data_IF_345311225349
#
_entry.id   IF_345311225349
#
_cell.length_a   1.000
_cell.length_b   1.000
_cell.length_c   1.000
_cell.angle_alpha   90.00
_cell.angle_beta   90.00
_cell.angle_gamma   90.00
#
_symmetry.space_group_name_H-M   'P 1'
#
loop_
_entity.id
_entity.type
_entity.pdbx_description
1 polymer ?
#
# COMPACT_ATOMS: atom_id res chain seq x y z
N UNK A 1 12.29 7.31 27.55
CA UNK A 1 13.21 7.10 26.10
C UNK A 1 14.30 7.77 26.68
N UNK A 2 15.22 6.57 26.29
CA UNK A 2 16.37 7.15 26.26
C UNK A 2 17.25 8.39 25.07
N UNK A 3 18.22 9.35 25.58
CA UNK A 3 18.63 10.41 24.96
C UNK A 3 19.15 9.83 23.53
N UNK A 4 18.82 9.86 22.51
CA UNK A 4 19.78 9.99 21.08
C UNK A 4 21.28 10.14 21.78
N UNK A 5 21.51 11.12 22.01
CA UNK A 5 23.00 11.79 22.49
C UNK A 5 23.68 10.82 23.47
N UNK A 6 23.05 10.27 24.15
CA UNK A 6 23.48 8.96 25.52
C UNK A 6 23.60 7.77 24.36
N UNK A 7 22.67 6.89 24.02
CA UNK A 7 23.11 6.12 22.94
C UNK A 7 23.99 6.05 22.42
N UNK A 8 24.21 7.37 20.81
CA UNK A 8 25.28 7.88 20.27
C UNK A 8 26.66 7.63 20.93
N UNK A 9 26.68 7.81 22.45
CA UNK A 9 28.11 8.08 23.01
C UNK A 9 28.26 6.72 23.65
N UNK A 10 27.56 5.30 23.53
CA UNK A 10 27.63 4.03 23.78
C UNK A 10 28.21 3.02 22.51
N UNK A 11 28.11 3.72 21.49
CA UNK A 11 28.51 2.53 20.15
C UNK A 11 29.74 3.09 19.73
N UNK A 12 30.19 2.12 19.59
CA UNK A 12 32.08 1.64 19.42
C UNK A 12 32.02 2.12 17.81
N UNK A 13 31.95 3.10 17.96
CA UNK A 13 32.49 3.45 16.13
C UNK A 13 33.43 2.67 15.05
N UNK A 14 34.32 2.29 16.11
CA UNK A 14 35.37 1.35 15.35
C UNK A 14 35.12 0.17 15.16
N UNK A 15 33.78 -0.64 15.31
CA UNK A 15 33.79 -1.97 14.99
C UNK A 15 32.72 -1.81 13.34
N UNK A 16 33.63 -2.57 12.51
CA UNK A 16 32.94 -2.91 11.37
C UNK A 16 31.53 -2.81 10.65
N UNK A 17 30.71 -3.02 12.08
CA UNK A 17 29.52 -3.09 11.66
C UNK A 17 28.78 -1.78 11.66
N UNK A 18 29.39 -0.90 12.30
CA UNK A 18 28.81 0.79 12.53
C UNK A 18 30.08 1.01 11.64
N UNK A 19 30.70 0.94 10.96
CA UNK A 19 31.46 1.62 10.17
C UNK A 19 30.37 2.06 8.75
N UNK A 20 29.89 1.50 8.44
CA UNK A 20 28.65 1.16 7.08
C UNK A 20 27.98 2.08 7.41
N UNK A 21 27.19 1.84 8.77
CA UNK A 21 26.37 2.87 9.59
C UNK A 21 26.10 4.58 9.00
N UNK A 22 27.65 4.36 9.83
CA UNK A 22 28.18 5.87 10.15
C UNK A 22 28.53 6.54 8.32
N UNK A 23 28.71 5.62 7.64
CA UNK A 23 29.49 6.13 6.02
C UNK A 23 27.91 6.81 5.97
N UNK A 24 26.98 6.05 5.81
CA UNK A 24 25.44 6.27 5.42
C UNK A 24 24.79 7.61 6.19
N UNK A 25 25.06 7.29 7.08
CA UNK A 25 24.28 8.46 7.99
C UNK A 25 25.59 10.18 7.22
N UNK A 26 26.52 10.40 7.03
CA UNK A 26 27.48 11.28 6.99
C UNK A 26 26.83 11.55 5.50
N UNK A 27 26.91 10.59 5.07
CA UNK A 27 26.12 10.69 3.34
C UNK A 27 25.24 11.30 3.36
N UNK A 28 23.99 10.81 4.12
CA UNK A 28 22.81 11.85 3.99
C UNK A 28 22.40 12.47 4.83
N UNK A 29 23.94 13.01 5.77
CA UNK A 29 23.86 14.37 6.29
C UNK A 29 24.01 15.56 5.28
N UNK A 30 24.89 14.96 4.54
CA UNK A 30 25.70 15.89 3.35
C UNK A 30 24.41 16.03 2.42
N UNK A 31 23.89 14.81 1.82
CA UNK A 31 22.75 14.95 0.88
C UNK A 31 21.39 16.11 1.57
N UNK A 32 21.86 16.14 2.84
CA UNK A 32 20.23 16.95 3.46
C UNK A 32 21.30 18.49 3.28
N UNK A 33 22.11 18.54 3.42
CA UNK A 33 23.07 19.85 3.35
C UNK A 33 23.08 20.76 2.05
N UNK A 34 23.59 19.82 0.80
CA UNK A 34 23.54 20.10 0.10
C UNK A 34 22.06 20.61 -0.86
N UNK A 35 20.99 21.03 -0.45
CA UNK A 35 19.75 21.28 -1.22
C UNK A 35 20.33 22.27 -2.26
N UNK A 36 19.61 22.02 -3.00
CA UNK A 36 19.29 22.54 -4.28
C UNK A 36 18.07 23.33 -5.29
N UNK A 37 17.23 23.88 -3.78
CA UNK A 37 16.03 24.65 -3.81
C UNK A 37 16.20 26.11 -4.45
N UNK A 38 17.20 26.72 -3.90
CA UNK A 38 17.36 27.98 -4.34
C UNK A 38 17.37 28.02 -6.24
N UNK A 39 18.96 27.17 -6.08
CA UNK A 39 19.15 26.84 -7.38
C UNK A 39 18.50 26.76 -8.59
N UNK A 40 17.29 25.70 -8.12
CA UNK A 40 16.39 25.08 -8.78
C UNK A 40 15.37 26.20 -9.30
N UNK A 41 14.70 27.43 -7.87
CA UNK A 41 14.11 28.40 -8.02
C UNK A 41 14.06 29.24 -9.65
N UNK A 42 15.49 29.89 -9.02
CA UNK A 42 15.89 30.55 -10.22
C UNK A 42 16.08 30.36 -11.71
N UNK A 43 16.98 29.09 -11.95
CA UNK A 43 16.95 28.81 -12.95
C UNK A 43 15.03 28.16 -13.64
N UNK A 44 13.93 27.74 -13.11
CA UNK A 44 13.06 28.03 -13.08
C UNK A 44 12.20 29.45 -13.47
N UNK A 45 13.04 30.31 -13.08
CA UNK A 45 12.44 31.59 -13.26
C UNK A 45 13.14 32.24 -14.64
N UNK A 46 14.23 31.53 -14.87
CA UNK A 46 15.39 31.61 -16.22
C UNK A 46 14.38 30.76 -17.31
N UNK A 47 13.59 30.26 -17.37
CA UNK A 47 12.94 28.98 -17.93
C UNK A 47 13.91 27.57 -18.45
N UNK A 48 14.95 27.50 -17.74
CA UNK A 48 15.81 26.51 -17.99
C UNK A 48 15.16 25.35 -17.39
N UNK A 49 15.59 24.22 -17.80
CA UNK A 49 15.06 22.99 -17.30
C UNK A 49 15.56 22.50 -16.08
N UNK A 50 14.60 21.89 -14.92
CA UNK A 50 14.79 21.39 -13.71
C UNK A 50 14.95 20.15 -13.42
N UNK A 51 16.23 19.19 -13.19
CA UNK A 51 16.31 18.00 -13.18
C UNK A 51 15.21 17.17 -12.30
N UNK A 52 14.53 15.94 -12.95
CA UNK A 52 13.40 15.43 -12.42
C UNK A 52 13.73 14.10 -11.24
N UNK A 53 13.53 14.11 -10.41
CA UNK A 53 13.78 13.26 -9.12
C UNK A 53 12.67 12.58 -8.59
N UNK A 54 12.97 11.08 -7.77
CA UNK A 54 11.54 10.26 -7.20
C UNK A 54 11.37 11.59 -5.88
N UNK A 55 9.48 11.33 -5.52
CA UNK A 55 9.13 11.84 -4.38
C UNK A 55 9.21 10.74 -3.63
N UNK A 56 9.19 11.26 -2.03
CA UNK A 56 8.67 10.07 -1.03
C UNK A 56 9.71 10.38 0.25
N UNK A 57 9.01 9.61 1.42
CA UNK A 57 9.35 10.48 2.79
C UNK A 57 10.94 9.18 2.82
N UNK A 58 11.68 10.25 3.54
CA UNK A 58 13.11 9.96 3.94
C UNK A 58 12.99 8.84 4.86
N UNK A 59 12.22 9.19 5.75
CA UNK A 59 11.74 8.14 6.74
C UNK A 59 10.91 6.84 6.43
N UNK A 60 10.66 6.91 4.99
CA UNK A 60 10.38 4.96 4.96
C UNK A 60 11.31 4.50 4.05
N UNK A 61 12.42 5.30 4.05
CA UNK A 61 13.65 4.66 3.13
C UNK A 61 14.21 5.18 1.78
N UNK A 62 13.26 6.27 1.37
CA UNK A 62 12.98 6.95 0.10
C UNK A 62 13.91 7.68 0.27
N UNK A 63 15.92 7.68 0.85
CA UNK A 63 16.75 8.47 0.65
C UNK A 63 17.15 9.04 -0.60
N UNK A 64 17.24 8.43 -1.93
CA UNK A 64 17.09 8.83 -3.42
C UNK A 64 16.03 10.22 -3.31
N UNK A 65 15.74 10.58 -2.74
CA UNK A 65 14.76 11.96 -2.59
C UNK A 65 15.86 12.93 -2.83
N UNK A 66 16.85 12.85 -2.12
CA UNK A 66 17.49 13.47 -1.70
C UNK A 66 18.76 14.23 -2.99
N UNK A 67 19.15 14.88 -3.49
CA UNK A 67 18.92 16.34 -2.74
C UNK A 67 17.65 17.09 -2.85
N UNK A 68 16.78 17.94 -2.64
CA UNK A 68 15.75 18.75 -2.87
C UNK A 68 16.28 19.58 -3.62
N UNK A 69 15.37 20.15 -4.40
CA UNK A 69 15.34 21.22 -5.61
C UNK A 69 14.84 20.42 -7.05
N UNK A 70 14.39 18.90 -7.00
CA UNK A 70 13.94 18.32 -8.32
C UNK A 70 12.54 18.58 -8.51
N UNK A 71 12.24 18.39 -9.60
CA UNK A 71 10.57 18.81 -9.95
C UNK A 71 10.86 17.31 -10.40
N UNK A 72 10.01 16.96 -8.56
CA UNK A 72 9.65 15.37 -8.37
C UNK A 72 8.91 14.61 -9.38
N UNK A 73 8.84 13.26 -9.57
CA UNK A 73 7.75 12.54 -9.83
C UNK A 73 7.18 11.12 -9.00
N UNK A 74 6.06 11.31 -8.99
CA UNK A 74 5.66 9.89 -7.92
C UNK A 74 6.21 8.60 -8.11
N UNK A 75 5.53 7.66 -8.89
CA UNK A 75 5.93 6.21 -8.91
C UNK A 75 5.33 5.93 -10.34
N UNK A 76 5.60 4.70 -10.53
CA UNK A 76 4.79 3.81 -11.53
C UNK A 76 3.54 3.36 -11.08
N UNK A 77 2.62 3.16 -11.47
CA UNK A 77 1.23 2.96 -10.84
C UNK A 77 1.09 1.49 -10.65
N UNK A 78 1.86 0.80 -11.88
CA UNK A 78 1.60 -0.64 -11.68
C UNK A 78 2.48 -1.29 -11.24
N UNK A 79 3.64 -1.19 -10.64
CA UNK A 79 4.41 -1.21 -9.60
C UNK A 79 4.31 -1.34 -7.95
N UNK A 80 2.92 -0.98 -8.17
CA UNK A 80 2.02 -0.84 -6.72
C UNK A 80 1.06 -2.26 -6.61
N UNK A 81 1.02 -2.64 -5.59
CA UNK A 81 2.06 -2.86 -4.28
C UNK A 81 3.03 -3.48 -4.53
N UNK A 82 4.37 -3.23 -3.30
CA UNK A 82 5.12 -3.91 -3.63
C UNK A 82 5.13 -4.70 -3.08
N UNK A 83 6.40 -5.72 -3.32
CA UNK A 83 6.56 -7.25 -2.73
C UNK A 83 6.49 -6.92 -0.67
N UNK A 84 7.12 -5.90 -0.71
CA UNK A 84 7.43 -5.29 0.98
C UNK A 84 6.51 -4.91 1.45
N UNK A 85 5.42 -4.06 0.69
CA UNK A 85 4.09 -3.19 0.88
C UNK A 85 3.38 -4.71 1.19
N UNK A 86 3.19 -5.45 0.39
CA UNK A 86 2.23 -6.81 0.39
C UNK A 86 2.77 -7.60 1.88
N UNK A 87 3.94 -7.94 2.31
CA UNK A 87 4.07 -8.56 3.68
C UNK A 87 3.43 -7.68 4.92
N UNK A 88 3.79 -6.24 4.68
CA UNK A 88 3.52 -5.40 5.49
C UNK A 88 1.63 -5.63 5.66
N UNK A 89 1.05 -5.12 4.53
CA UNK A 89 -0.62 -5.24 4.10
C UNK A 89 -1.32 -6.27 4.89
N UNK A 90 -0.79 -7.17 4.21
CA UNK A 90 -1.02 -8.54 5.00
C UNK A 90 -0.84 -8.61 6.58
N UNK A 91 -0.03 -8.14 6.76
CA UNK A 91 0.19 -8.10 8.73
C UNK A 91 -0.54 -6.91 9.33
N UNK A 92 -0.88 -5.82 8.23
CA UNK A 92 -1.92 -5.11 8.75
C UNK A 92 -3.31 -5.33 9.01
N UNK A 93 -4.04 -6.55 8.04
CA UNK A 93 -5.25 -7.10 7.70
C UNK A 93 -5.02 -8.39 9.21
N UNK A 94 -4.05 -8.95 9.20
CA UNK A 94 -4.30 -10.33 10.10
C UNK A 94 -4.49 -9.29 11.43
N UNK A 95 -3.59 -8.63 11.51
CA UNK A 95 -3.92 -7.92 13.14
C UNK A 95 -5.12 -7.24 13.12
N UNK A 96 -6.19 -6.75 12.22
CA UNK A 96 -7.50 -6.14 12.07
C UNK A 96 -8.18 -7.28 12.54
N UNK A 97 -7.87 -8.15 12.35
CA UNK A 97 -9.25 -9.27 11.90
C UNK A 97 -8.67 -10.03 13.50
N UNK A 98 -7.49 -10.16 14.00
CA UNK A 98 -7.37 -10.41 15.36
C UNK A 98 -7.94 -9.60 16.20
N UNK A 99 -8.09 -8.27 16.39
CA UNK A 99 -8.09 -7.30 16.93
C UNK A 99 -9.76 -7.51 17.26
N UNK A 100 -10.33 -7.74 16.16
CA UNK A 100 -11.95 -7.49 16.35
C UNK A 100 -12.29 -8.67 16.74
N UNK A 101 -11.85 -10.32 16.14
CA UNK A 101 -11.92 -11.34 16.63
C UNK A 101 -11.77 -11.28 18.62
N UNK A 102 -10.72 -10.98 18.91
CA UNK A 102 -10.99 -10.50 20.54
C UNK A 102 -11.91 -10.28 21.18
N UNK A 103 -12.11 -8.98 20.31
CA UNK A 103 -13.29 -7.89 20.93
C UNK A 103 -14.77 -8.46 21.14
N UNK A 104 -14.84 -9.08 19.43
CA UNK A 104 -16.09 -9.48 19.39
C UNK A 104 -16.66 -11.06 19.12
N UNK A 105 -15.58 -11.87 19.45
CA UNK A 105 -15.81 -13.54 19.58
C UNK A 105 -16.01 -13.76 17.96
N UNK A 106 -16.21 -12.89 17.20
CA UNK A 106 -16.44 -13.56 15.18
C UNK A 106 -15.60 -13.01 14.56
N UNK A 107 -15.60 -12.75 13.01
CA UNK A 107 -15.04 -12.40 12.45
C UNK A 107 -15.51 -11.46 12.02
N UNK A 108 -14.96 -10.57 11.91
CA UNK A 108 -15.49 -9.04 10.85
C UNK A 108 -16.15 -9.60 9.55
N UNK A 109 -17.47 -9.81 9.20
CA UNK A 109 -17.91 -10.16 7.77
C UNK A 109 -17.67 -8.87 6.61
N UNK A 110 -17.85 -7.28 7.15
CA UNK A 110 -17.55 -6.51 5.73
C UNK A 110 -16.49 -5.26 7.56
N UNK A 111 -15.37 -4.63 6.28
CA UNK A 111 -14.90 -4.01 7.21
C UNK A 111 -14.92 -2.65 5.64
N UNK A 112 -15.04 -1.45 6.21
CA UNK A 112 -15.03 -0.33 5.64
C UNK A 112 -13.55 0.50 5.45
N UNK A 113 -12.78 0.60 4.52
CA UNK A 113 -11.37 1.14 4.24
C UNK A 113 -11.44 2.64 3.20
N UNK A 114 -10.92 3.52 4.33
CA UNK A 114 -10.59 4.99 3.69
C UNK A 114 -9.52 4.83 2.81
N UNK A 115 -9.39 4.55 1.33
CA UNK A 115 -8.10 4.38 0.88
C UNK A 115 -7.84 5.70 -0.09
N UNK A 116 -6.52 6.25 0.32
CA UNK A 116 -6.14 7.65 0.06
C UNK A 116 -5.04 7.46 -0.48
N UNK A 117 -4.42 8.51 -1.57
CA UNK A 117 -2.94 8.49 -2.37
C UNK A 117 -1.91 8.23 -1.30
N UNK A 118 -2.02 8.65 -0.17
CA UNK A 118 -0.63 8.90 0.42
C UNK A 118 -0.46 7.38 0.97
N UNK A 119 -1.17 6.49 0.68
CA UNK A 119 -1.17 4.59 1.14
C UNK A 119 -0.21 4.85 -0.15
N UNK A 120 -0.33 4.31 -1.81
CA UNK A 120 0.15 4.44 -2.79
C UNK A 120 1.81 5.17 -3.07
N UNK A 121 1.44 6.21 -2.29
CA UNK A 121 2.36 6.94 -2.93
C UNK A 121 3.82 7.49 -1.95
N UNK A 122 3.40 7.13 -1.05
CA UNK A 122 4.39 6.95 0.46
C UNK A 122 4.44 5.68 1.15
N UNK A 123 3.57 4.87 1.11
CA UNK A 123 3.69 3.15 1.70
C UNK A 123 3.59 2.47 0.67
N UNK A 124 3.87 2.58 -0.78
CA UNK A 124 3.85 1.14 -1.93
C UNK A 124 2.76 0.63 -1.65
N UNK A 125 1.95 1.24 -1.83
CA UNK A 125 0.82 0.19 -1.88
C UNK A 125 0.42 -0.77 -0.12
N UNK A 126 0.42 -0.28 0.86
CA UNK A 126 0.25 -1.01 1.99
C UNK A 126 -0.89 -1.30 2.43
N UNK A 127 -1.75 -0.71 1.83
CA UNK A 127 -3.72 -0.48 1.97
C UNK A 127 -4.00 -1.36 1.58
N UNK A 128 -3.28 -0.91 -0.06
CA UNK A 128 -4.20 -2.06 -0.95
C UNK A 128 -3.66 -3.88 -0.65
N UNK A 129 -2.74 -3.44 -0.27
CA UNK A 129 -1.96 -5.25 -0.39
C UNK A 129 -2.96 -5.55 1.30
N UNK A 130 -3.33 -4.73 2.26
CA UNK A 130 -4.39 -4.80 3.12
C UNK A 130 -5.56 -5.36 2.65
N UNK A 131 -6.11 -4.86 1.55
CA UNK A 131 -7.21 -4.91 1.07
C UNK A 131 -7.24 -6.10 0.18
N UNK A 132 -6.48 -6.72 -0.51
CA UNK A 132 -6.33 -7.91 -1.19
C UNK A 132 -5.66 -8.92 -0.33
N UNK A 133 -5.30 -9.11 1.02
CA UNK A 133 -5.41 -9.70 1.76
C UNK A 133 -6.68 -9.98 2.67
N UNK A 134 -7.38 -9.05 3.19
CA UNK A 134 -8.81 -9.33 3.29
C UNK A 134 -9.55 -10.55 2.53
N UNK A 135 -9.75 -9.58 1.26
CA UNK A 135 -10.54 -10.74 0.41
C UNK A 135 -9.89 -11.76 -0.36
N UNK A 136 -8.68 -11.91 0.27
CA UNK A 136 -8.17 -13.40 0.48
C UNK A 136 -7.45 -14.06 -0.87
N UNK A 137 -6.56 -12.67 -1.61
CA UNK A 137 -5.84 -12.57 -2.88
C UNK A 137 -4.70 -12.32 -2.54
N UNK A 138 -3.67 -12.39 -3.62
CA UNK A 138 -2.66 -11.96 -3.31
C UNK A 138 -1.61 -11.48 -4.74
N UNK A 139 -0.84 -10.41 -4.83
CA UNK A 139 -0.84 -9.69 -6.18
C UNK A 139 0.47 -10.81 -6.47
N UNK A 140 0.44 -11.01 -8.18
CA UNK A 140 1.48 -11.77 -8.80
C UNK A 140 2.25 -10.30 -9.57
N UNK A 141 3.67 -10.84 -10.09
CA UNK A 141 4.47 -9.69 -10.09
C UNK A 141 5.51 -10.13 -10.98
N UNK A 142 6.05 -9.58 -12.10
CA UNK A 142 6.89 -9.60 -13.48
C UNK A 142 7.94 -9.75 -12.31
N UNK A 143 9.28 -10.36 -13.31
CA UNK A 143 10.60 -10.24 -12.94
C UNK A 143 10.85 -8.77 -12.98
N UNK A 144 10.93 -7.59 -13.47
CA UNK A 144 10.55 -6.56 -12.78
C UNK A 144 10.01 -5.27 -11.79
N UNK A 145 9.49 -6.45 -10.92
CA UNK A 145 8.88 -6.09 -10.64
C UNK A 145 7.08 -5.11 -10.64
N UNK A 146 6.49 -5.12 -11.56
CA UNK A 146 5.67 -4.58 -11.85
C UNK A 146 4.38 -5.83 -11.85
N UNK A 147 3.54 -5.38 -11.80
CA UNK A 147 1.87 -6.28 -11.11
C UNK A 147 1.33 -6.99 -12.46
N UNK A 148 1.29 -7.89 -12.54
CA UNK A 148 0.99 -9.12 -13.81
C UNK A 148 -0.69 -9.32 -13.72
N UNK A 149 -0.89 -9.57 -12.24
CA UNK A 149 -2.59 -10.02 -11.78
C UNK A 149 -2.29 -10.38 -10.39
N UNK A 150 -3.71 -10.63 -9.88
CA UNK A 150 -3.49 -11.54 -8.57
C UNK A 150 -3.53 -12.76 -8.64
N UNK A 151 -3.48 -13.55 -7.93
CA UNK A 151 -3.47 -15.32 -7.23
C UNK A 151 -4.55 -15.02 -6.53
N UNK A 152 -5.70 -15.99 -6.58
CA UNK A 152 -6.98 -16.08 -4.99
C UNK A 152 -5.84 -17.78 -4.09
N UNK A 153 -6.00 -16.77 -3.16
CA UNK A 153 -5.33 -17.71 -1.88
C UNK A 153 -6.42 -18.79 -1.53
N UNK A 154 -6.07 -20.20 -1.26
CA UNK A 154 -6.86 -21.31 -1.18
C UNK A 154 -7.63 -20.72 0.04
N UNK A 155 -8.98 -21.30 0.46
CA UNK A 155 -9.70 -21.24 1.73
C UNK A 155 -8.52 -22.30 3.01
N UNK A 156 -8.21 -22.81 2.28
CA UNK A 156 -7.32 -23.86 3.65
C UNK A 156 -5.94 -22.74 3.98
N UNK A 157 -5.67 -22.46 2.94
CA UNK A 157 -4.36 -21.69 3.28
C UNK A 157 -4.64 -20.44 3.88
N UNK A 158 -5.83 -19.62 3.52
CA UNK A 158 -6.29 -18.57 3.99
C UNK A 158 -6.57 -18.85 5.58
N UNK A 159 -7.14 -19.83 6.13
CA UNK A 159 -7.51 -20.01 7.71
C UNK A 159 -8.38 -19.80 8.20
N UNK A 160 -9.73 -18.60 7.76
CA UNK A 160 -10.34 -18.13 7.68
C UNK A 160 -11.17 -17.79 6.39
N UNK A 161 -12.51 -17.16 7.07
CA UNK A 161 -13.43 -16.80 5.96
C UNK A 161 -12.85 -15.59 5.24
N UNK A 162 -12.80 -15.14 4.04
CA UNK A 162 -13.03 -13.88 2.82
C UNK A 162 -13.76 -13.21 3.37
N UNK A 163 -13.12 -11.87 3.81
CA UNK A 163 -13.87 -10.54 4.63
C UNK A 163 -14.25 -9.93 3.40
N UNK A 164 -15.30 -9.55 3.31
CA UNK A 164 -16.09 -8.65 2.43
C UNK A 164 -15.07 -6.66 2.83
N UNK A 165 -15.24 -6.16 2.03
CA UNK A 165 -14.48 -4.96 2.46
C UNK A 165 -15.23 -3.29 1.31
N UNK A 166 -15.64 -2.58 1.98
CA UNK A 166 -16.13 -1.81 1.53
C UNK A 166 -15.50 -0.18 1.64
N UNK A 167 -15.08 -0.04 -0.05
CA UNK A 167 -13.64 0.93 -0.04
C UNK A 167 -14.35 2.24 -0.64
N UNK A 168 -14.19 3.22 0.57
CA UNK A 168 -14.06 4.89 0.08
C UNK A 168 -13.13 5.53 -0.79
N UNK A 169 -12.63 5.71 -1.73
CA UNK A 169 -11.39 6.13 -2.87
C UNK A 169 -11.27 7.67 -2.87
N UNK A 170 -10.12 8.50 -2.27
CA UNK A 170 -10.06 9.72 -2.50
C UNK A 170 -10.01 9.64 -3.87
N UNK A 171 -10.13 11.01 -4.54
CA UNK A 171 -10.16 11.79 -6.00
C UNK A 171 -9.11 11.58 -6.67
N UNK A 172 -8.11 11.79 -5.93
CA UNK A 172 -6.72 11.52 -6.19
C UNK A 172 -6.07 10.01 -6.78
N UNK A 173 -6.98 9.02 -6.13
CA UNK A 173 -6.44 7.57 -6.45
C UNK A 173 -7.00 7.52 -7.80
N UNK A 174 -8.24 8.08 -7.66
CA UNK A 174 -9.09 7.70 -9.23
C UNK A 174 -8.76 8.21 -10.20
N UNK A 175 -7.66 9.36 -10.20
CA UNK A 175 -7.24 9.85 -11.05
C UNK A 175 -6.27 10.02 -11.96
N UNK A 176 -5.40 9.56 -10.95
CA UNK A 176 -3.75 8.63 -10.92
C UNK A 176 -3.64 7.05 -10.82
N UNK A 177 -4.41 6.36 -10.36
CA UNK A 177 -4.08 4.72 -9.97
C UNK A 177 -5.43 4.32 -10.15
N UNK A 178 -6.21 4.38 -11.26
CA UNK A 178 -7.29 4.04 -11.76
C UNK A 178 -7.03 2.13 -11.74
N UNK A 179 -6.03 1.87 -12.28
CA UNK A 179 -5.20 0.52 -12.67
C UNK A 179 -5.42 -0.26 -11.17
N UNK A 180 -5.02 0.79 -10.45
CA UNK A 180 -5.24 0.09 -8.85
C UNK A 180 -6.71 -0.57 -8.36
N UNK A 181 -7.09 0.43 -8.65
CA UNK A 181 -9.02 0.52 -8.17
C UNK A 181 -9.64 -0.76 -9.42
N UNK A 182 -8.98 -0.83 -11.00
CA UNK A 182 -9.44 -1.79 -11.46
C UNK A 182 -9.06 -3.61 -10.85
N UNK A 183 -7.80 -3.38 -10.52
CA UNK A 183 -7.33 -4.78 -10.13
C UNK A 183 -7.94 -4.92 -8.97
N UNK A 184 -8.11 -3.91 -7.86
CA UNK A 184 -8.94 -4.85 -6.82
C UNK A 184 -10.54 -5.19 -7.27
N UNK A 185 -11.17 -4.35 -7.73
CA UNK A 185 -12.79 -4.61 -8.46
C UNK A 185 -12.70 -5.99 -9.41
N UNK A 186 -11.76 -5.83 -9.83
CA UNK A 186 -11.59 -7.52 -10.63
C UNK A 186 -11.60 -8.76 -9.56
N UNK A 187 -10.84 -8.09 -8.69
CA UNK A 187 -10.32 -9.31 -7.62
C UNK A 187 -11.49 -9.73 -7.05
N UNK A 188 -12.48 -8.74 -6.67
CA UNK A 188 -13.85 -8.58 -6.20
C UNK A 188 -14.98 -9.49 -6.39
N UNK A 189 -14.74 -9.24 -7.74
CA UNK A 189 -15.96 -9.85 -8.78
C UNK A 189 -15.45 -11.12 -9.02
N UNK A 190 -14.14 -11.71 -9.06
CA UNK A 190 -13.71 -13.13 -9.42
C UNK A 190 -14.16 -13.90 -8.04
N UNK A 191 -13.87 -13.61 -6.79
CA UNK A 191 -14.08 -13.46 -5.53
C UNK A 191 -15.73 -14.20 -5.15
N UNK A 192 -16.60 -13.48 -5.32
CA UNK A 192 -18.23 -13.73 -5.30
C UNK A 192 -18.22 -14.47 -6.20
N UNK A 193 -17.76 -14.78 -7.76
CA UNK A 193 -18.08 -16.13 -8.19
C UNK A 193 -17.72 -17.09 -7.75
N UNK A 194 -17.00 -17.36 -6.87
CA UNK A 194 -16.23 -18.52 -6.38
C UNK A 194 -16.97 -20.18 -6.32
N UNK A 195 -16.91 -21.28 -5.99
CA UNK A 195 -17.97 -21.88 -5.48
C UNK A 195 -17.31 -22.07 -3.72
N UNK A 196 -17.88 -21.14 -3.13
CA UNK A 196 -17.76 -21.49 -1.82
C UNK A 196 -18.88 -21.05 -1.01
N UNK A 197 -19.03 -21.77 0.46
CA UNK A 197 -19.94 -21.40 1.21
C UNK A 197 -19.88 -20.11 1.69
N UNK A 198 -21.29 -19.57 1.55
CA UNK A 198 -20.91 -18.21 2.19
C UNK A 198 -20.88 -17.82 3.47
N UNK A 199 -20.58 -18.84 4.27
CA UNK A 199 -20.37 -18.52 5.84
C UNK A 199 -18.80 -18.34 5.78
N UNK A 200 -17.93 -18.87 4.33
CA UNK A 200 -16.63 -18.75 4.71
C UNK A 200 -16.74 -17.75 3.11
N UNK A 201 -17.39 -17.08 2.82
CA UNK A 201 -16.76 -15.87 1.90
C UNK A 201 -18.22 -15.03 1.77
N UNK A 202 -17.60 -13.67 2.69
CA UNK A 202 -18.45 -12.70 3.05
C UNK A 202 -18.96 -11.74 1.85
N UNK A 203 -18.32 -11.91 0.76
CA UNK A 203 -18.39 -10.78 -0.53
C UNK A 203 -19.24 -11.72 -0.83
N UNK A 204 -18.93 -12.86 -1.29
CA UNK A 204 -20.22 -14.11 -2.17
C UNK A 204 -21.79 -13.97 -1.18
N UNK A 205 -21.72 -13.81 0.10
CA UNK A 205 -23.03 -13.77 1.14
C UNK A 205 -23.67 -12.56 0.94
N UNK A 206 -22.94 -11.44 0.90
CA UNK A 206 -23.10 -10.20 0.74
C UNK A 206 -23.89 -9.71 -0.50
N UNK A 207 -23.05 -10.20 -1.59
CA UNK A 207 -23.51 -9.91 -3.03
C UNK A 207 -24.91 -11.23 -3.61
N UNK A 208 -24.68 -12.35 -3.05
CA UNK A 208 -26.08 -13.02 -3.15
C UNK A 208 -27.18 -12.17 -2.49
N UNK A 209 -27.28 -12.01 -1.22
CA UNK A 209 -28.29 -10.89 -0.39
C UNK A 209 -28.36 -9.43 -1.34
N UNK A 210 -27.90 -8.73 -1.77
CA UNK A 210 -28.02 -7.46 -2.51
C UNK A 210 -28.76 -8.14 -4.10
N UNK A 211 -28.31 -8.79 -4.44
CA UNK A 211 -29.20 -9.30 -5.67
C UNK A 211 -30.57 -9.72 -5.53
N UNK A 212 -30.75 -10.81 -4.35
CA UNK A 212 -32.26 -11.05 -3.97
C UNK A 212 -32.50 -10.21 -3.42
N UNK A 213 -32.09 -8.83 -2.98
CA UNK A 213 -33.11 -7.74 -2.06
C UNK A 213 -33.53 -6.83 -3.31
N UNK A 214 -32.59 -6.47 -4.28
CA UNK A 214 -32.68 -5.80 -5.25
C UNK A 214 -33.08 -6.00 -6.52
N UNK A 215 -33.41 -7.51 -6.76
CA UNK A 215 -33.31 -7.48 -8.07
C UNK A 215 -32.42 -7.25 -9.30
N UNK A 216 -31.11 -6.90 -8.11
CA UNK A 216 -30.40 -6.18 -9.67
C UNK A 216 -29.40 -7.50 -10.14
N UNK A 217 -28.45 -6.90 -11.28
CA UNK A 217 -27.76 -8.21 -11.84
C UNK A 217 -26.37 -8.36 -11.32
N UNK A 218 -25.63 -9.14 -11.38
CA UNK A 218 -24.15 -9.43 -10.61
C UNK A 218 -23.38 -8.50 -10.77
N UNK A 219 -23.57 -7.47 -11.50
CA UNK A 219 -22.81 -6.07 -11.18
C UNK A 219 -22.82 -5.48 -10.38
N UNK A 220 -24.20 -5.19 -9.74
CA UNK A 220 -24.52 -4.51 -8.88
C UNK A 220 -24.60 -4.78 -7.93
N UNK A 221 -24.46 -6.27 -7.52
CA UNK A 221 -24.42 -6.92 -6.56
C UNK A 221 -22.60 -7.19 -5.85
N UNK A 222 -22.19 -6.63 -7.07
CA UNK A 222 -20.29 -6.58 -6.61
C UNK A 222 -19.96 -5.16 -6.23
N UNK A 223 -20.51 -4.06 -6.31
CA UNK A 223 -19.89 -2.70 -6.28
C UNK A 223 -19.33 -2.52 -4.89
N UNK A 224 -17.97 -2.49 -4.49
CA UNK A 224 -17.84 -2.23 -3.23
C UNK A 224 -16.80 -0.86 -3.20
N UNK A 225 -16.26 -0.32 -4.30
CA UNK A 225 -15.73 0.64 -4.29
C UNK A 225 -16.41 2.11 -4.99
N UNK A 226 -16.34 2.67 -4.41
CA UNK A 226 -17.31 4.31 -4.01
C UNK A 226 -16.00 5.60 -4.34
N UNK A 227 -16.48 6.70 -5.38
CA UNK A 227 -15.83 7.52 -5.02
C UNK A 227 -16.27 9.07 -4.70
#
# INVERSE_FOLDING_TARGET
>A
MLNIKEILKKINWNDPAWQKIKEEILNLNQRIEDSKEIEALLNGFNGCYIPAGPSGLITRGRDDVLPTGRNFYSLDPYRVPTKSAYEIGKRLAEKLIEKHLNEQGRYPENVAIFWMASDIMWADGEGMAQIMHLIGVRPVWFGNGRIKSFEIVPLEELGRPRIDVTIRVSGIIRDNFPNCIELIDEAIQKIATLDEPPEKNFIKKHTLEIMNKNGEDFRAGTIRIYC
#
